data_IF_676455789523
#
_entry.id   IF_676455789523
#
_cell.length_a   1.000
_cell.length_b   1.000
_cell.length_c   1.000
_cell.angle_alpha   90.00
_cell.angle_beta   90.00
_cell.angle_gamma   90.00
#
_symmetry.space_group_name_H-M   'P 1'
#
loop_
_entity.id
_entity.type
_entity.pdbx_description
1 polymer ?
#
# COMPACT_ATOMS: atom_id res chain seq x y z
N UNK A 1 69.55 -54.87 0.70
CA UNK A 1 68.01 -54.95 -0.03
C UNK A 1 67.15 -54.21 0.43
N UNK A 2 66.57 -52.56 0.37
CA UNK A 2 66.21 -51.55 0.86
C UNK A 2 64.57 -52.01 0.99
N UNK A 3 63.49 -51.99 1.19
CA UNK A 3 62.06 -51.48 0.44
C UNK A 3 61.68 -50.24 1.10
N UNK A 4 61.77 -49.78 -0.24
CA UNK A 4 60.75 -48.63 -0.17
C UNK A 4 59.66 -47.83 0.19
N UNK A 5 59.45 -47.38 1.22
CA UNK A 5 58.38 -46.50 2.00
C UNK A 5 57.52 -45.73 1.04
N UNK A 6 56.32 -45.94 -0.06
CA UNK A 6 55.79 -45.12 -0.43
C UNK A 6 54.56 -44.13 0.42
N UNK A 7 55.00 -43.06 -0.11
CA UNK A 7 54.54 -41.60 0.68
C UNK A 7 52.89 -41.49 0.10
N UNK A 8 51.71 -42.35 0.29
CA UNK A 8 50.51 -42.28 0.20
C UNK A 8 49.82 -42.21 1.76
N UNK A 9 50.44 -41.76 2.69
CA UNK A 9 49.62 -42.06 3.97
C UNK A 9 49.31 -40.70 4.73
N UNK A 10 49.36 -39.44 3.93
CA UNK A 10 49.10 -38.35 4.38
C UNK A 10 48.02 -37.50 3.54
N UNK A 11 46.84 -37.58 3.38
CA UNK A 11 45.69 -36.85 3.02
C UNK A 11 44.26 -37.71 2.89
N UNK A 12 43.71 -37.94 4.36
CA UNK A 12 42.43 -38.32 3.97
C UNK A 12 41.74 -37.04 5.08
N UNK A 13 41.62 -35.53 4.87
CA UNK A 13 41.02 -34.92 5.54
C UNK A 13 39.63 -34.80 4.48
N UNK A 14 38.68 -35.83 5.03
CA UNK A 14 37.27 -35.49 4.43
C UNK A 14 36.53 -33.95 4.76
N UNK A 15 36.80 -33.02 3.51
CA UNK A 15 35.94 -32.41 3.68
C UNK A 15 34.55 -32.37 4.20
N UNK A 16 33.88 -32.07 5.26
CA UNK A 16 32.52 -32.00 5.55
C UNK A 16 31.80 -31.58 4.05
N UNK A 17 30.71 -32.01 3.62
CA UNK A 17 29.86 -31.55 2.52
C UNK A 17 28.97 -29.80 3.18
N UNK A 18 29.54 -29.14 2.48
CA UNK A 18 28.79 -27.55 2.51
C UNK A 18 27.43 -27.92 2.78
N UNK A 19 26.97 -27.14 3.92
CA UNK A 19 25.79 -27.16 4.13
C UNK A 19 25.08 -26.63 3.10
N UNK A 20 23.88 -27.30 2.48
CA UNK A 20 22.93 -26.76 1.44
C UNK A 20 22.64 -25.14 2.00
N UNK A 21 23.28 -24.40 0.87
CA UNK A 21 23.39 -22.48 0.96
C UNK A 21 21.78 -22.20 1.37
N UNK A 22 21.96 -21.39 2.02
CA UNK A 22 20.64 -20.58 2.25
C UNK A 22 19.87 -20.11 1.07
N UNK A 23 18.94 -21.16 0.99
CA UNK A 23 17.96 -20.68 0.02
C UNK A 23 17.35 -19.29 0.32
N UNK A 24 17.73 -18.50 -0.54
CA UNK A 24 17.18 -16.83 -0.70
C UNK A 24 16.23 -16.99 -0.30
N UNK A 25 15.53 -16.82 0.89
CA UNK A 25 14.17 -16.83 1.48
C UNK A 25 13.67 -15.10 0.92
N UNK A 26 13.21 -14.71 -0.08
CA UNK A 26 12.42 -13.64 -0.72
C UNK A 26 11.79 -13.11 0.41
N UNK A 27 12.65 -12.08 1.14
CA UNK A 27 12.31 -11.26 2.07
C UNK A 27 13.32 -11.08 3.68
N UNK A 28 13.84 -11.46 3.83
CA UNK A 28 15.18 -11.55 4.89
C UNK A 28 15.99 -10.08 4.75
N UNK A 29 14.81 -9.57 5.42
CA UNK A 29 14.92 -8.12 5.68
C UNK A 29 16.05 -7.78 6.87
N UNK A 30 17.00 -6.90 6.36
CA UNK A 30 18.41 -6.86 6.58
C UNK A 30 18.35 -6.28 8.58
N UNK A 31 18.18 -6.69 9.58
CA UNK A 31 17.80 -6.40 10.46
C UNK A 31 18.49 -4.70 11.03
N UNK A 32 19.87 -4.36 11.05
CA UNK A 32 20.34 -3.36 11.01
C UNK A 32 19.78 -2.33 10.07
N UNK A 33 19.50 -2.32 8.78
CA UNK A 33 18.80 -1.68 7.67
C UNK A 33 17.35 -1.41 8.15
N UNK A 34 16.81 -2.44 8.45
CA UNK A 34 15.39 -2.22 9.31
C UNK A 34 15.25 -1.15 10.34
N UNK A 35 15.94 -1.18 11.39
CA UNK A 35 16.06 -0.30 12.71
C UNK A 35 16.39 1.23 12.46
N UNK A 36 17.03 1.79 11.26
CA UNK A 36 17.28 2.58 10.58
C UNK A 36 15.43 3.29 9.44
N UNK A 37 15.08 2.57 8.99
CA UNK A 37 13.76 2.65 8.90
C UNK A 37 12.87 2.79 9.31
N UNK A 38 12.49 1.79 10.55
CA UNK A 38 11.67 2.34 12.01
C UNK A 38 11.61 3.81 12.43
N UNK A 39 13.00 3.73 11.89
CA UNK A 39 13.15 5.33 13.29
C UNK A 39 12.87 6.55 12.71
N UNK A 40 13.14 6.67 11.03
CA UNK A 40 12.59 7.48 9.85
C UNK A 40 11.24 7.48 10.33
N UNK A 41 10.77 6.51 9.83
CA UNK A 41 9.05 6.32 9.58
C UNK A 41 8.61 6.67 11.24
N UNK A 42 9.00 6.67 12.40
CA UNK A 42 8.37 6.56 13.78
C UNK A 42 8.38 8.52 13.69
N UNK A 43 9.68 8.88 13.00
CA UNK A 43 9.98 10.64 13.55
C UNK A 43 8.82 11.13 11.53
N UNK A 44 8.66 10.12 10.92
CA UNK A 44 7.87 11.10 9.78
C UNK A 44 5.82 11.19 10.03
N UNK A 45 5.95 10.20 11.04
CA UNK A 45 4.67 10.06 11.48
C UNK A 45 4.22 10.88 12.75
N UNK A 46 5.36 11.71 13.11
CA UNK A 46 5.40 12.87 13.75
C UNK A 46 6.09 13.90 13.38
N UNK A 47 5.96 14.17 12.31
CA UNK A 47 7.03 15.28 11.44
C UNK A 47 6.72 16.85 12.08
N UNK A 48 5.97 17.10 12.72
CA UNK A 48 5.57 18.53 13.96
C UNK A 48 6.43 18.22 15.25
N UNK A 49 6.49 17.05 15.80
CA UNK A 49 7.28 16.96 16.79
C UNK A 49 8.64 16.48 17.11
N UNK A 50 9.04 16.94 18.53
CA UNK A 50 10.19 16.35 18.38
C UNK A 50 10.14 15.47 20.11
N UNK A 51 10.76 14.28 19.19
CA UNK A 51 10.90 13.09 19.81
C UNK A 51 12.43 13.25 20.94
N UNK A 52 11.99 13.18 22.30
CA UNK A 52 13.08 12.69 23.14
C UNK A 52 13.93 10.86 23.06
N UNK A 53 15.43 11.13 22.72
CA UNK A 53 16.05 9.65 22.42
C UNK A 53 15.02 8.44 23.63
N UNK A 54 14.66 8.76 24.41
CA UNK A 54 13.70 7.72 25.58
C UNK A 54 12.35 7.39 25.06
N UNK A 55 11.50 8.47 23.98
CA UNK A 55 10.39 8.07 23.65
C UNK A 55 10.75 7.32 22.17
N UNK A 56 11.81 7.99 21.78
CA UNK A 56 12.34 7.17 20.55
C UNK A 56 12.38 5.36 20.50
N UNK A 57 13.70 5.19 21.63
CA UNK A 57 13.95 3.81 22.48
C UNK A 57 12.51 2.76 22.27
N UNK A 58 11.57 3.75 23.25
CA UNK A 58 10.20 2.83 23.75
C UNK A 58 9.00 2.82 22.42
N UNK A 59 9.02 3.37 21.67
CA UNK A 59 8.17 3.74 20.09
C UNK A 59 9.10 2.46 19.03
N UNK A 60 9.77 2.87 18.71
CA UNK A 60 10.39 1.89 18.14
C UNK A 60 10.84 1.08 18.38
N UNK A 61 10.89 0.19 19.83
CA UNK A 61 10.86 -1.20 19.98
C UNK A 61 12.58 -1.59 20.09
N UNK A 62 13.52 -0.27 20.05
CA UNK A 62 15.03 -0.40 19.70
C UNK A 62 15.69 -0.60 21.39
N UNK A 63 16.91 -0.89 21.09
CA UNK A 63 18.16 -0.52 22.46
C UNK A 63 18.38 0.56 22.42
N UNK A 64 18.81 1.23 24.28
CA UNK A 64 19.28 2.59 23.64
C UNK A 64 20.49 2.89 23.01
N UNK A 65 21.82 2.23 23.01
CA UNK A 65 22.64 2.05 22.07
C UNK A 65 22.41 2.15 20.97
N UNK A 66 21.39 1.06 20.11
CA UNK A 66 21.02 1.50 18.65
C UNK A 66 20.47 2.20 18.14
N UNK A 67 19.44 2.74 18.64
CA UNK A 67 18.93 4.23 18.82
C UNK A 67 19.61 5.05 18.66
N UNK A 68 20.53 5.26 19.76
CA UNK A 68 21.32 6.64 19.43
C UNK A 68 22.70 6.19 18.52
N UNK A 69 22.73 5.43 18.13
CA UNK A 69 24.32 4.91 16.95
C UNK A 69 23.39 5.49 15.82
N UNK A 70 22.25 4.84 15.32
CA UNK A 70 21.06 5.19 14.30
C UNK A 70 20.89 6.85 14.23
N UNK A 71 20.70 7.34 15.16
CA UNK A 71 20.01 8.88 15.51
C UNK A 71 21.32 9.59 15.16
N UNK A 72 22.38 9.52 15.48
CA UNK A 72 23.90 10.12 15.86
C UNK A 72 24.24 9.81 14.11
N UNK A 73 23.99 8.40 13.06
CA UNK A 73 24.40 8.77 11.56
C UNK A 73 23.32 9.74 10.59
N UNK A 74 22.37 9.28 11.42
CA UNK A 74 21.05 10.07 10.48
C UNK A 74 21.21 11.36 10.17
N UNK A 75 21.20 11.96 11.60
CA UNK A 75 21.43 13.58 12.51
C UNK A 75 22.81 13.63 11.37
N UNK A 76 24.07 13.03 11.53
CA UNK A 76 25.44 13.58 10.43
C UNK A 76 25.16 13.46 9.13
N UNK A 77 24.08 12.77 8.36
CA UNK A 77 23.68 12.70 7.14
C UNK A 77 22.69 13.78 6.81
N UNK A 78 22.18 14.36 7.77
CA UNK A 78 20.55 15.29 7.62
C UNK A 78 19.37 14.64 7.43
N UNK A 79 19.55 13.39 7.33
CA UNK A 79 17.70 12.89 7.49
C UNK A 79 17.16 13.24 9.13
N UNK A 80 17.89 13.61 9.84
CA UNK A 80 17.46 13.99 11.23
C UNK A 80 17.96 15.24 11.67
N UNK A 81 17.12 16.32 12.42
CA UNK A 81 17.68 16.93 13.34
C UNK A 81 18.02 16.58 14.76
N UNK A 82 18.55 17.24 15.38
CA UNK A 82 18.70 17.35 17.23
C UNK A 82 19.00 18.97 17.39
N UNK A 83 17.84 18.92 18.19
CA UNK A 83 17.47 20.66 18.76
C UNK A 83 18.56 20.43 20.05
N UNK A 84 18.63 21.95 20.74
CA UNK A 84 19.19 21.98 21.92
C UNK A 84 19.06 21.33 23.03
N UNK A 85 17.54 20.54 23.25
CA UNK A 85 16.77 19.87 24.57
C UNK A 85 17.52 18.38 23.96
N UNK A 86 18.19 18.21 22.87
CA UNK A 86 18.69 16.78 22.54
C UNK A 86 17.03 15.95 22.24
N UNK A 87 16.29 16.59 21.60
CA UNK A 87 15.29 15.71 20.81
C UNK A 87 15.33 15.87 19.24
N UNK A 88 15.20 14.63 18.91
CA UNK A 88 15.26 14.55 17.25
C UNK A 88 13.70 15.01 16.38
N UNK A 89 13.84 15.16 15.50
CA UNK A 89 13.10 15.70 14.44
C UNK A 89 13.68 15.17 12.97
N UNK A 90 12.36 15.34 11.84
CA UNK A 90 12.39 15.38 10.31
C UNK A 90 13.78 15.84 9.96
N UNK A 91 14.47 15.54 9.61
CA UNK A 91 15.95 16.51 8.59
C UNK A 91 14.99 17.05 7.21
N UNK A 92 15.98 18.33 6.75
CA UNK A 92 15.88 18.88 5.55
C UNK A 92 16.20 17.96 4.05
N UNK A 93 17.18 16.70 4.09
CA UNK A 93 17.25 15.78 3.13
C UNK A 93 16.50 15.21 2.83
N UNK A 94 15.10 14.97 3.39
CA UNK A 94 14.34 14.05 3.39
C UNK A 94 13.33 14.74 2.10
N UNK A 95 13.17 16.15 2.01
CA UNK A 95 12.98 17.13 1.25
C UNK A 95 13.68 17.55 0.09
N UNK A 96 14.63 17.32 0.12
CA UNK A 96 15.42 17.27 -0.95
C UNK A 96 15.68 15.60 -1.95
N UNK A 97 15.44 14.87 -1.33
CA UNK A 97 15.29 13.45 -1.93
C UNK A 97 13.16 12.77 -2.26
N UNK A 98 12.36 13.90 -1.61
CA UNK A 98 11.28 13.88 -1.81
C UNK A 98 11.01 14.44 -3.43
N UNK A 99 11.15 15.73 -3.71
CA UNK A 99 11.89 16.56 -4.81
C UNK A 99 11.90 15.55 -6.42
N UNK A 100 13.09 14.75 -5.62
CA UNK A 100 13.75 14.30 -6.73
C UNK A 100 12.76 12.93 -6.78
N UNK A 101 12.51 12.47 -6.13
CA UNK A 101 11.39 11.10 -6.36
C UNK A 101 10.42 11.46 -7.04
N UNK A 102 9.74 12.61 -6.68
CA UNK A 102 8.36 13.44 -7.66
C UNK A 102 8.76 13.48 -9.03
N UNK A 103 10.15 13.90 -9.59
CA UNK A 103 10.53 13.87 -10.84
C UNK A 103 10.55 12.30 -11.68
N UNK A 104 10.74 11.08 -10.76
CA UNK A 104 10.71 9.41 -10.94
C UNK A 104 9.18 8.96 -11.81
N UNK A 105 8.65 10.14 -10.17
CA UNK A 105 6.51 9.61 -10.62
C UNK A 105 5.56 10.87 -11.29
N UNK A 106 6.19 10.91 -12.46
CA UNK A 106 5.61 11.76 -13.47
C UNK A 106 3.81 12.04 -13.17
N UNK A 107 2.60 10.47 -13.24
CA UNK A 107 2.12 10.24 -12.56
C UNK A 107 1.34 11.24 -11.91
N UNK A 108 2.06 11.47 -10.52
CA UNK A 108 1.55 12.11 -9.29
C UNK A 108 1.25 13.69 -9.90
N UNK A 109 2.12 14.28 -10.31
CA UNK A 109 2.42 16.12 -10.91
C UNK A 109 1.41 15.89 -11.76
N UNK A 110 0.70 15.26 -12.61
CA UNK A 110 -0.53 15.43 -13.34
C UNK A 110 -1.88 15.37 -12.83
N UNK A 111 -2.06 14.29 -11.73
CA UNK A 111 -3.02 13.95 -10.87
C UNK A 111 -3.49 14.87 -10.07
N UNK A 112 -2.80 15.26 -9.40
CA UNK A 112 -2.86 16.17 -7.84
C UNK A 112 -4.37 17.60 -8.38
N UNK A 113 -3.95 17.98 -9.73
CA UNK A 113 -4.40 18.91 -10.28
C UNK A 113 -6.23 18.14 -10.67
N UNK A 114 -6.24 17.29 -11.09
CA UNK A 114 -7.56 16.56 -11.29
C UNK A 114 -8.26 16.43 -10.05
N UNK A 115 -7.55 15.78 -9.15
CA UNK A 115 -8.11 15.34 -8.03
C UNK A 115 -7.98 16.59 -7.24
N UNK A 116 -7.91 17.22 -7.14
CA UNK A 116 -8.50 18.64 -6.18
C UNK A 116 -9.99 19.26 -7.03
N UNK A 117 -9.92 19.29 -8.80
CA UNK A 117 -10.87 19.57 -9.27
C UNK A 117 -11.81 19.05 -8.81
N UNK A 118 -11.93 17.42 -9.13
CA UNK A 118 -12.81 16.60 -8.73
C UNK A 118 -13.51 16.92 -6.95
N UNK A 119 -12.55 16.71 -6.16
CA UNK A 119 -12.78 16.63 -4.86
C UNK A 119 -13.35 18.15 -4.39
N UNK A 120 -13.34 19.32 -5.30
CA UNK A 120 -14.11 20.61 -5.27
C UNK A 120 -15.36 20.59 -5.61
N UNK A 121 -15.60 20.04 -7.03
CA UNK A 121 -16.86 19.66 -7.49
C UNK A 121 -17.60 18.42 -6.78
N UNK A 122 -17.14 17.55 -6.38
CA UNK A 122 -18.03 16.84 -5.45
C UNK A 122 -17.90 16.41 -4.61
N UNK A 123 -17.51 17.98 -3.92
CA UNK A 123 -17.64 18.20 -1.86
C UNK A 123 -17.09 16.72 -1.32
N UNK A 124 -16.42 15.80 -1.75
CA UNK A 124 -16.16 14.78 -0.94
C UNK A 124 -14.59 15.01 -1.07
N UNK A 125 -13.78 14.21 0.01
CA UNK A 125 -12.23 13.89 -0.32
C UNK A 125 -12.12 12.68 -1.29
N UNK A 126 -11.00 12.86 -1.78
CA UNK A 126 -10.66 11.88 -3.38
C UNK A 126 -9.14 11.87 -3.00
N UNK A 127 -8.52 10.43 -3.01
CA UNK A 127 -7.15 10.62 -3.00
C UNK A 127 -6.60 9.37 -4.24
N UNK A 128 -5.31 9.41 -4.92
CA UNK A 128 -4.72 8.37 -5.58
C UNK A 128 -4.25 7.15 -5.02
N UNK A 129 -4.38 6.14 -5.74
CA UNK A 129 -3.65 5.12 -5.29
C UNK A 129 -3.11 4.75 -6.30
N UNK A 130 -1.52 4.35 -5.99
CA UNK A 130 -0.74 3.31 -7.04
C UNK A 130 -0.42 2.19 -6.66
N UNK A 131 -0.27 1.53 -7.87
CA UNK A 131 0.22 -0.21 -7.65
C UNK A 131 2.05 0.49 -7.45
N UNK A 132 2.26 -0.85 -6.27
CA UNK A 132 3.52 -1.23 -5.77
C UNK A 132 3.55 -2.39 -5.72
N UNK A 133 4.16 -3.37 -6.55
CA UNK A 133 3.96 -4.77 -7.21
C UNK A 133 2.71 -5.35 -6.50
N UNK A 134 2.78 -6.03 -5.70
CA UNK A 134 1.32 -7.17 -4.70
C UNK A 134 1.08 -6.17 -3.74
N UNK A 135 0.97 -4.71 -3.57
CA UNK A 135 0.24 -3.15 -3.08
C UNK A 135 -0.13 -2.19 -3.48
N UNK A 136 -1.14 -1.98 -3.01
CA UNK A 136 -1.28 -0.23 -3.40
C UNK A 136 -1.05 0.51 -2.37
N UNK A 137 -0.68 1.39 -2.85
CA UNK A 137 0.00 2.93 -1.73
C UNK A 137 -1.37 3.87 -2.37
N UNK A 138 -1.69 4.76 -1.11
CA UNK A 138 -2.43 6.02 -1.27
C UNK A 138 -0.99 6.93 -1.15
N UNK A 139 -1.02 7.86 -2.51
CA UNK A 139 0.01 8.28 -2.30
C UNK A 139 0.20 9.93 -2.37
N UNK A 140 -1.42 10.42 -2.44
CA UNK A 140 -1.58 11.56 -2.58
C UNK A 140 -3.08 11.69 -2.26
N UNK A 141 -3.56 12.95 -0.74
CA UNK A 141 -5.21 12.66 -0.44
C UNK A 141 -5.43 14.30 -0.69
N UNK A 142 -6.42 14.87 -1.53
CA UNK A 142 -7.12 16.45 -1.14
C UNK A 142 -8.51 16.38 -0.43
N UNK A 143 -8.21 17.36 0.27
CA UNK A 143 -9.66 17.16 1.14
C UNK A 143 -9.45 17.12 2.27
N UNK A 144 -10.17 16.56 3.19
CA UNK A 144 -10.28 16.15 4.82
C UNK A 144 -10.88 14.37 4.96
N UNK A 145 -10.68 13.89 4.51
CA UNK A 145 -11.53 12.05 4.97
C UNK A 145 -11.75 12.21 6.20
N UNK A 146 -12.67 11.67 6.62
CA UNK A 146 -13.78 11.27 7.52
C UNK A 146 -12.94 9.84 8.68
N UNK A 147 -12.68 9.26 7.76
CA UNK A 147 -11.82 8.06 7.82
C UNK A 147 -10.38 8.18 7.88
N UNK A 148 -9.83 7.96 9.09
CA UNK A 148 -8.56 8.12 9.78
C UNK A 148 -7.56 7.17 8.75
N UNK A 149 -8.43 6.16 8.34
CA UNK A 149 -7.71 5.34 7.38
C UNK A 149 -6.84 5.60 6.33
N UNK A 150 -7.25 6.92 5.76
CA UNK A 150 -7.22 7.52 4.47
C UNK A 150 -5.64 8.59 4.35
N UNK A 151 -4.97 7.92 4.37
CA UNK A 151 -3.62 8.96 4.62
C UNK A 151 -2.89 8.12 3.24
N UNK A 152 -1.50 9.48 3.42
CA UNK A 152 -0.68 9.16 2.36
C UNK A 152 0.36 8.32 3.09
N UNK A 153 1.02 7.44 2.19
CA UNK A 153 1.75 5.97 2.73
C UNK A 153 1.26 4.70 2.93
N UNK A 154 -0.28 4.97 3.09
CA UNK A 154 -0.76 3.61 3.55
C UNK A 154 -0.94 2.86 2.34
N UNK A 155 -1.05 1.37 2.73
CA UNK A 155 -0.34 0.14 1.69
C UNK A 155 -1.45 -0.77 2.08
N UNK A 156 -2.13 -1.09 1.02
CA UNK A 156 -3.14 -2.08 0.74
C UNK A 156 -3.16 -3.36 -0.05
N UNK A 157 -3.46 -4.38 0.52
CA UNK A 157 -2.79 -5.76 -0.52
C UNK A 157 -3.44 -5.70 -1.74
N UNK A 158 -2.86 -6.38 -2.91
CA UNK A 158 -3.61 -6.38 -4.11
C UNK A 158 -4.13 -7.67 -4.04
N UNK A 159 -5.54 -8.01 -3.31
CA UNK A 159 -5.42 -8.83 -3.16
C UNK A 159 -7.46 -9.30 -2.45
N UNK A 160 -7.86 -10.23 -3.05
CA UNK A 160 -9.84 -10.01 -2.46
C UNK A 160 -9.61 -9.87 -1.28
N UNK A 161 -11.05 -9.44 -1.36
CA UNK A 161 -11.89 -8.49 -2.33
C UNK A 161 -11.58 -6.80 -2.48
N UNK A 162 -11.01 -6.45 -2.02
CA UNK A 162 -10.19 -5.49 -2.15
C UNK A 162 -9.59 -4.86 -3.72
N UNK A 163 -8.93 -3.64 -3.96
CA UNK A 163 -8.65 -3.38 -5.07
C UNK A 163 -9.17 -3.70 -6.51
N UNK A 164 -10.37 -4.11 -6.35
CA UNK A 164 -11.07 -4.50 -7.66
C UNK A 164 -10.91 -3.94 -8.73
N UNK A 165 -10.49 -2.69 -9.37
CA UNK A 165 -10.26 -1.65 -10.23
C UNK A 165 -9.17 -1.96 -10.95
N UNK A 166 -8.42 -2.52 -10.08
CA UNK A 166 -6.97 -2.99 -10.11
C UNK A 166 -6.55 -3.96 -11.24
N UNK A 167 -8.31 -5.23 -10.78
CA UNK A 167 -7.79 -6.52 -11.52
C UNK A 167 -9.09 -6.12 -12.39
N UNK A 168 -9.95 -5.13 -12.69
CA UNK A 168 -10.79 -5.73 -13.42
C UNK A 168 -10.63 -6.20 -15.15
N UNK A 169 -9.60 -5.15 -15.66
CA UNK A 169 -9.12 -4.92 -16.36
C UNK A 169 -7.75 -6.05 -16.81
N UNK A 170 -7.48 -6.60 -15.64
CA UNK A 170 -5.99 -7.32 -15.43
C UNK A 170 -5.97 -8.23 -16.80
N UNK A 171 -5.01 -8.94 -17.04
CA UNK A 171 -5.25 -10.28 -18.39
C UNK A 171 -5.73 -11.21 -17.69
N UNK A 172 -6.74 -12.28 -18.11
CA UNK A 172 -7.03 -13.28 -17.79
C UNK A 172 -6.90 -14.31 -17.00
N UNK A 173 -5.49 -14.63 -16.98
CA UNK A 173 -4.58 -15.32 -16.18
C UNK A 173 -4.43 -14.73 -15.20
N UNK A 174 -4.36 -13.56 -14.98
CA UNK A 174 -4.12 -12.85 -13.64
C UNK A 174 -5.51 -12.58 -13.07
N UNK A 175 -6.58 -12.45 -13.50
CA UNK A 175 -8.20 -12.04 -12.75
C UNK A 175 -8.07 -13.72 -12.47
N UNK A 176 -8.24 -14.51 -13.30
CA UNK A 176 -7.98 -16.09 -12.22
C UNK A 176 -7.71 -16.50 -11.41
N UNK A 177 -5.95 -16.47 -11.47
CA UNK A 177 -5.29 -16.33 -10.12
C UNK A 177 -5.99 -15.83 -8.90
N UNK A 178 -6.18 -14.50 -9.59
CA UNK A 178 -6.92 -13.30 -8.21
C UNK A 178 -8.16 -13.82 -7.59
N UNK A 179 -8.80 -14.42 -8.62
CA UNK A 179 -10.49 -15.06 -8.12
C UNK A 179 -10.07 -16.19 -7.44
N UNK A 180 -8.80 -17.15 -7.96
CA UNK A 180 -8.70 -18.61 -7.27
C UNK A 180 -8.13 -17.97 -5.84
N UNK A 181 -7.59 -16.90 -5.43
CA UNK A 181 -6.64 -16.98 -4.17
C UNK A 181 -8.19 -16.17 -3.41
N UNK A 182 -9.39 -15.62 -3.55
CA UNK A 182 -10.72 -15.38 -2.93
C UNK A 182 -11.01 -16.90 -2.41
N UNK A 183 -11.92 -17.03 -1.13
CA UNK A 183 -12.73 -17.79 -0.96
C UNK A 183 -13.98 -18.29 -1.45
N UNK A 184 -13.92 -19.59 -2.08
CA UNK A 184 -14.99 -20.26 -2.91
C UNK A 184 -16.10 -19.93 -2.90
N UNK A 185 -16.57 -19.65 -1.44
CA UNK A 185 -18.09 -18.83 -1.41
C UNK A 185 -18.40 -17.85 -2.18
N UNK A 186 -17.25 -16.99 -2.40
CA UNK A 186 -17.07 -15.66 -3.25
C UNK A 186 -17.25 -15.93 -3.98
N UNK A 187 -16.08 -16.56 -5.09
CA UNK A 187 -15.65 -16.66 -6.26
C UNK A 187 -16.60 -16.15 -7.33
N UNK A 188 -17.93 -16.25 -7.16
CA UNK A 188 -18.77 -15.82 -8.54
C UNK A 188 -19.51 -15.02 -8.46
N UNK A 189 -19.63 -14.28 -7.28
CA UNK A 189 -20.14 -13.20 -7.23
C UNK A 189 -18.75 -12.39 -7.61
N UNK A 190 -17.38 -12.16 -6.88
CA UNK A 190 -16.35 -11.36 -7.54
C UNK A 190 -15.90 -11.50 -9.17
N UNK A 191 -16.24 -12.35 -9.78
CA UNK A 191 -16.61 -12.32 -11.00
C UNK A 191 -17.40 -12.10 -12.08
N UNK A 192 -18.47 -11.52 -10.94
CA UNK A 192 -19.77 -11.44 -11.52
C UNK A 192 -19.88 -9.27 -11.87
N UNK A 193 -18.98 -9.32 -10.21
CA UNK A 193 -18.63 -7.78 -9.73
C UNK A 193 -17.30 -7.29 -10.45
N UNK A 194 -16.17 -8.23 -11.02
CA UNK A 194 -14.97 -7.73 -11.75
C UNK A 194 -16.16 -7.05 -13.43
N UNK A 195 -16.60 -7.85 -13.65
CA UNK A 195 -17.55 -7.79 -15.02
C UNK A 195 -18.09 -6.48 -15.38
N UNK A 196 -19.39 -5.88 -13.71
CA UNK A 196 -19.98 -4.91 -13.65
C UNK A 196 -18.91 -3.90 -13.32
N UNK A 197 -18.10 -4.12 -12.97
CA UNK A 197 -16.81 -2.62 -12.87
C UNK A 197 -16.52 -2.26 -14.29
N UNK A 198 -15.90 -3.03 -14.99
CA UNK A 198 -15.56 -2.93 -17.09
C UNK A 198 -16.95 -2.44 -16.97
N UNK A 199 -18.34 -2.62 -16.83
CA UNK A 199 -19.23 -2.08 -17.35
C UNK A 199 -19.60 -0.87 -17.01
N UNK A 200 -19.36 -0.18 -15.91
CA UNK A 200 -19.70 1.12 -15.55
C UNK A 200 -18.26 1.48 -15.41
N UNK A 201 -17.15 1.10 -15.64
CA UNK A 201 -15.72 1.67 -15.64
C UNK A 201 -15.26 2.37 -14.19
N UNK A 202 -16.04 2.20 -12.88
CA UNK A 202 -15.50 1.93 -11.62
C UNK A 202 -15.60 1.23 -10.76
N UNK A 203 -15.24 1.09 -8.99
CA UNK A 203 -15.78 -0.04 -8.51
C UNK A 203 -16.48 0.55 -7.00
N UNK A 204 -16.97 0.58 -6.60
CA UNK A 204 -17.91 0.85 -5.09
C UNK A 204 -17.46 0.01 -3.81
N UNK A 205 -16.86 0.52 -2.76
CA UNK A 205 -16.87 -0.10 -1.77
C UNK A 205 -17.74 0.37 -0.98
N UNK A 206 -18.35 -0.33 0.13
CA UNK A 206 -19.67 -0.17 0.85
C UNK A 206 -19.04 -0.89 2.08
N UNK A 207 -19.52 -0.41 3.21
CA UNK A 207 -19.51 -1.14 4.65
C UNK A 207 -21.19 -1.66 4.89
N UNK A 208 -21.00 -2.79 5.39
CA UNK A 208 -22.44 -3.42 6.05
C UNK A 208 -22.24 -2.49 8.03
N UNK A 209 -23.31 -1.81 8.02
CA UNK A 209 -23.65 -1.27 8.96
C UNK A 209 -23.29 -1.40 10.34
N UNK A 210 -22.42 -2.15 10.99
CA UNK A 210 -21.42 -1.96 11.93
C UNK A 210 -19.85 -2.30 12.12
N UNK A 211 -19.45 -2.46 10.84
CA UNK A 211 -18.23 -2.47 10.66
C UNK A 211 -16.94 -1.53 10.60
N UNK A 212 -16.94 -0.07 11.00
CA UNK A 212 -16.77 0.88 11.74
C UNK A 212 -15.20 0.60 12.27
N UNK A 213 -15.68 -0.12 13.43
CA UNK A 213 -14.46 -0.26 14.48
C UNK A 213 -13.70 -1.40 14.23
N UNK A 214 -13.93 -2.46 12.72
CA UNK A 214 -12.87 -3.28 12.43
C UNK A 214 -11.82 -2.42 11.63
N UNK A 215 -12.47 -1.31 10.34
CA UNK A 215 -11.61 -0.87 9.77
C UNK A 215 -10.74 0.40 10.57
N UNK A 216 -11.05 0.81 11.71
CA UNK A 216 -9.72 0.95 13.12
C UNK A 216 -9.29 0.20 13.63
N UNK A 217 -9.30 -1.19 13.45
CA UNK A 217 -8.25 -1.73 13.98
C UNK A 217 -7.73 -2.63 12.81
N UNK A 218 -8.08 -2.60 11.83
CA UNK A 218 -7.74 -2.68 10.18
C UNK A 218 -6.28 -1.65 9.72
N UNK A 219 -7.04 -0.66 10.17
CA UNK A 219 -6.04 0.77 10.20
C UNK A 219 -5.14 0.76 11.91
N UNK A 220 -4.82 -0.18 12.59
CA UNK A 220 -4.28 0.25 13.62
C UNK A 220 -3.04 -1.26 13.46
N UNK A 221 -3.05 -2.14 12.20
CA UNK A 221 -2.39 -2.82 12.08
C UNK A 221 -0.92 -2.01 11.44
N UNK A 222 -0.67 -0.87 11.71
CA UNK A 222 0.35 -0.08 11.32
C UNK A 222 1.36 -0.81 11.03
N UNK A 223 2.26 -1.25 10.35
CA UNK A 223 3.32 -1.20 10.39
C UNK A 223 4.20 -2.90 10.10
N UNK A 224 3.38 -3.83 10.58
CA UNK A 224 3.37 -5.20 10.19
C UNK A 224 4.19 -5.35 9.10
N UNK A 225 5.15 -5.90 8.48
CA UNK A 225 5.49 -6.55 7.03
C UNK A 225 4.23 -7.57 6.82
N UNK A 226 3.52 -7.32 5.52
CA UNK A 226 2.41 -8.52 5.42
C UNK A 226 2.55 -9.73 4.64
N UNK A 227 3.32 -10.42 5.66
CA UNK A 227 3.02 -12.35 5.33
C UNK A 227 2.15 -12.63 4.99
N UNK A 228 2.59 -13.47 3.86
CA UNK A 228 1.30 -14.47 3.16
C UNK A 228 0.39 -14.79 4.28
N UNK A 229 0.59 -15.05 4.91
CA UNK A 229 -0.83 -15.46 6.11
C UNK A 229 -1.20 -14.89 6.99
N UNK A 230 -0.83 -13.72 7.16
CA UNK A 230 -1.67 -12.24 7.45
C UNK A 230 -2.56 -11.75 6.42
N UNK A 231 -1.99 -11.75 5.25
CA UNK A 231 -2.52 -11.34 3.92
C UNK A 231 -4.39 -12.07 3.91
N UNK A 232 -4.09 -13.38 3.91
CA UNK A 232 -4.73 -14.62 4.01
C UNK A 232 -6.09 -14.56 5.28
N UNK A 233 -5.46 -14.20 6.13
CA UNK A 233 -6.13 -13.75 7.56
C UNK A 233 -6.56 -12.68 7.23
N UNK A 234 -6.51 -11.61 7.18
CA UNK A 234 -6.82 -10.00 6.63
C UNK A 234 -8.09 -10.10 5.58
N UNK A 235 -7.62 -11.19 4.51
CA UNK A 235 -8.55 -11.14 3.43
C UNK A 235 -10.37 -11.77 3.90
N UNK A 236 -9.79 -13.19 4.86
CA UNK A 236 -11.71 -13.45 5.05
C UNK A 236 -12.12 -12.41 6.18
N UNK A 237 -11.05 -11.49 7.17
CA UNK A 237 -12.05 -10.98 7.96
C UNK A 237 -12.32 -9.51 7.14
N UNK A 238 -12.21 -8.94 6.10
CA UNK A 238 -12.40 -8.12 5.36
C UNK A 238 -13.76 -8.74 4.00
N UNK A 239 -13.64 -9.57 4.11
CA UNK A 239 -14.10 -10.33 2.84
C UNK A 239 -16.03 -10.38 3.90
N UNK A 240 -15.87 -10.41 5.32
CA UNK A 240 -16.49 -11.20 6.12
C UNK A 240 -17.52 -9.68 6.23
N UNK A 241 -16.38 -8.51 6.29
CA UNK A 241 -17.35 -6.85 6.92
C UNK A 241 -17.51 -5.76 5.84
N UNK A 242 -17.03 -6.33 4.54
CA UNK A 242 -16.92 -5.52 3.52
C UNK A 242 -17.99 -6.40 2.36
N UNK A 243 -19.01 -5.57 2.19
CA UNK A 243 -20.06 -6.36 1.24
C UNK A 243 -19.73 -5.58 -0.10
N UNK A 244 -18.93 -7.07 -0.49
CA UNK A 244 -18.45 -6.41 -2.27
C UNK A 244 -19.28 -6.03 -3.09
N UNK A 245 -19.30 -4.85 -3.00
CA UNK A 245 -19.31 -4.02 -4.38
C UNK A 245 -21.19 -4.11 -4.58
N UNK A 246 -21.79 -3.29 -5.69
CA UNK A 246 -23.48 -3.66 -5.87
C UNK A 246 -23.46 -4.37 -7.15
N UNK A 247 -24.15 -5.15 -7.60
CA UNK A 247 -24.43 -5.60 -8.97
C UNK A 247 -25.60 -5.07 -8.83
N UNK A 248 -26.17 -4.61 -10.89
CA UNK A 248 -27.08 -3.46 -11.04
C UNK A 248 -28.52 -4.15 -9.85
N UNK A 249 -28.77 -5.16 -9.67
CA UNK A 249 -30.03 -5.93 -8.93
C UNK A 249 -29.77 -5.43 -7.47
N UNK A 250 -28.91 -4.61 -7.03
CA UNK A 250 -28.78 -4.50 -5.88
C UNK A 250 -29.11 -2.90 -5.46
N UNK A 251 -28.87 -2.42 -6.17
CA UNK A 251 -28.72 -1.01 -6.19
C UNK A 251 -30.06 -0.81 -5.35
N UNK A 252 -30.84 0.59 -4.50
CA UNK A 252 -31.58 0.74 -3.48
C UNK A 252 -31.80 2.20 -3.87
N UNK A 253 -32.93 2.65 -3.48
CA UNK A 253 -33.21 3.92 -3.32
C UNK A 253 -31.87 4.93 -2.68
N UNK A 254 -31.06 4.27 -1.52
CA UNK A 254 -30.39 4.45 -0.83
C UNK A 254 -29.02 3.45 -0.84
N UNK A 255 -27.42 3.90 -0.96
CA UNK A 255 -26.50 2.58 -0.89
C UNK A 255 -25.81 3.26 -0.16
N UNK A 256 -25.13 2.54 0.76
CA UNK A 256 -24.11 3.04 1.55
C UNK A 256 -22.71 2.52 0.50
N UNK A 257 -21.95 3.98 0.56
CA UNK A 257 -20.63 4.27 -0.38
C UNK A 257 -19.52 4.47 0.53
N UNK A 258 -18.80 3.73 1.14
CA UNK A 258 -17.08 4.78 1.21
C UNK A 258 -16.16 4.89 0.66
N UNK A 259 -15.90 4.20 -1.20
CA UNK A 259 -15.37 5.18 -1.93
C UNK A 259 -15.92 4.44 -3.22
N UNK A 260 -15.41 5.21 -3.92
CA UNK A 260 -15.77 4.65 -5.40
C UNK A 260 -14.45 4.67 -6.43
N UNK A 261 -13.87 3.72 -6.92
CA UNK A 261 -12.73 3.80 -7.78
C UNK A 261 -12.60 3.61 -9.12
N UNK A 262 -11.73 4.66 -10.07
CA UNK A 262 -11.70 4.48 -11.00
C UNK A 262 -10.44 4.19 -11.63
N UNK A 263 -9.76 3.29 -12.51
CA UNK A 263 -8.81 2.87 -12.69
C UNK A 263 -7.87 3.90 -14.12
N UNK A 264 -6.55 4.24 -13.82
CA UNK A 264 -5.63 5.41 -14.03
C UNK A 264 -4.78 4.23 -15.01
N UNK A 265 -4.81 4.33 -16.53
CA UNK A 265 -3.76 3.10 -17.63
C UNK A 265 -2.95 3.59 -17.89
N UNK A 266 -2.11 3.11 -17.94
CA UNK A 266 -0.72 3.23 -19.11
C UNK A 266 -0.81 3.02 -20.33
N UNK A 267 -0.18 3.31 -21.03
CA UNK A 267 -0.54 2.95 -23.03
C UNK A 267 -0.80 1.60 -23.27
N UNK A 268 0.08 0.95 -22.41
CA UNK A 268 -0.61 -0.89 -22.70
C UNK A 268 -1.35 -1.14 -22.34
N UNK A 269 -2.35 -0.07 -21.60
CA UNK A 269 -3.72 -0.32 -21.04
C UNK A 269 -3.79 -1.14 -19.83
N UNK A 270 -2.52 -1.14 -18.95
CA UNK A 270 -2.34 -1.54 -17.83
C UNK A 270 -2.83 -0.69 -16.72
N UNK A 271 -3.73 -1.25 -15.52
CA UNK A 271 -3.80 -0.69 -14.49
C UNK A 271 -2.64 -0.50 -13.45
N UNK A 272 -2.38 0.73 -13.42
CA UNK A 272 -1.22 1.40 -12.74
C UNK A 272 -1.37 2.13 -11.49
N UNK A 273 -2.51 2.81 -11.22
CA UNK A 273 -3.54 3.85 -10.39
C UNK A 273 -4.86 3.87 -10.26
N UNK A 274 -5.60 4.13 -9.22
CA UNK A 274 -6.70 4.83 -9.21
C UNK A 274 -7.01 6.08 -8.77
N UNK A 275 -7.99 6.92 -9.45
CA UNK A 275 -8.53 7.95 -8.41
C UNK A 275 -9.55 7.72 -7.90
N UNK A 276 -9.65 7.90 -6.69
CA UNK A 276 -10.98 7.01 -5.45
C UNK A 276 -11.45 8.13 -4.79
N UNK A 277 -12.33 8.67 -4.79
CA UNK A 277 -13.69 9.46 -4.38
C UNK A 277 -14.46 8.71 -2.97
N UNK A 278 -14.37 9.34 -2.00
CA UNK A 278 -14.56 8.91 -0.37
C UNK A 278 -15.75 9.65 -0.03
N UNK A 279 -16.84 9.52 -0.57
CA UNK A 279 -18.29 9.98 0.19
C UNK A 279 -18.42 9.82 1.47
N UNK A 280 -18.03 8.23 1.56
CA UNK A 280 -18.19 8.12 3.00
C UNK A 280 -19.53 8.00 3.87
N UNK A 281 -20.92 7.83 2.72
CA UNK A 281 -22.13 8.17 3.19
C UNK A 281 -23.40 7.65 2.39
N UNK A 282 -24.62 7.49 2.83
CA UNK A 282 -25.97 6.88 1.80
C UNK A 282 -25.92 8.02 0.89
N UNK A 283 -25.63 7.43 -0.50
CA UNK A 283 -26.14 7.71 -1.73
C UNK A 283 -27.45 7.34 -2.64
N UNK A 284 -28.19 8.53 -3.14
CA UNK A 284 -29.26 7.61 -4.01
C UNK A 284 -28.22 6.89 -5.39
N UNK A 285 -29.00 6.22 -5.87
CA UNK A 285 -28.61 5.61 -6.92
C UNK A 285 -28.06 6.02 -8.34
N UNK A 286 -28.98 7.62 -8.41
CA UNK A 286 -28.40 8.49 -9.16
C UNK A 286 -27.25 9.17 -8.40
N UNK A 287 -27.56 10.16 -7.61
CA UNK A 287 -25.78 10.38 -7.17
C UNK A 287 -24.48 9.57 -7.16
N UNK A 288 -24.68 8.23 -6.74
CA UNK A 288 -23.69 6.86 -6.91
C UNK A 288 -23.01 7.24 -8.43
N UNK A 289 -23.91 7.07 -9.31
CA UNK A 289 -23.76 7.21 -11.21
C UNK A 289 -22.67 8.47 -11.09
N UNK A 290 -23.64 9.79 -11.03
CA UNK A 290 -22.90 10.65 -10.84
C UNK A 290 -21.68 10.86 -10.22
N UNK A 291 -21.51 10.63 -9.35
CA UNK A 291 -20.49 10.59 -8.56
C UNK A 291 -19.32 9.45 -9.39
N UNK A 292 -19.90 8.73 -9.43
CA UNK A 292 -18.80 7.64 -10.43
C UNK A 292 -18.37 7.92 -11.31
N UNK A 293 -19.56 8.81 -12.64
CA UNK A 293 -18.94 9.30 -13.52
C UNK A 293 -17.95 10.20 -13.88
N UNK A 294 -18.14 10.96 -12.39
CA UNK A 294 -16.96 11.99 -12.10
C UNK A 294 -15.74 11.76 -12.03
N UNK A 295 -15.61 10.12 -11.25
CA UNK A 295 -14.47 10.14 -10.95
C UNK A 295 -13.95 9.17 -11.80
N UNK A 296 -14.83 8.40 -12.87
CA UNK A 296 -14.27 7.87 -14.02
C UNK A 296 -13.57 9.55 -14.77
N UNK A 297 -13.73 9.88 -15.37
CA UNK A 297 -13.60 11.41 -16.14
C UNK A 297 -12.75 11.94 -15.65
N UNK A 298 -12.29 12.12 -13.98
CA UNK A 298 -11.34 12.57 -13.90
C UNK A 298 -9.42 11.69 -14.03
N UNK A 299 -10.05 10.25 -13.76
CA UNK A 299 -9.01 9.23 -14.08
C UNK A 299 -8.87 9.19 -15.71
N UNK A 300 -9.88 9.39 -16.40
CA UNK A 300 -9.10 9.23 -17.82
C UNK A 300 -8.81 10.91 -18.35
N UNK A 301 -8.90 11.44 -17.60
CA UNK A 301 -8.01 12.96 -17.88
C UNK A 301 -6.46 12.93 -17.33
N UNK A 302 -6.56 12.32 -16.40
CA UNK A 302 -5.21 11.74 -16.13
C UNK A 302 -4.28 10.81 -17.00
N UNK A 303 -5.13 9.74 -17.18
CA UNK A 303 -4.19 8.66 -18.50
C UNK A 303 -4.39 9.52 -19.54
N UNK A 304 -4.77 10.14 -20.13
CA UNK A 304 -4.31 11.21 -21.17
C UNK A 304 -3.42 11.84 -20.74
N UNK A 305 -2.55 12.26 -19.33
CA UNK A 305 -1.67 13.10 -19.29
C UNK A 305 -0.57 12.06 -19.20
N UNK A 306 -0.60 10.93 -19.09
CA UNK A 306 0.64 10.27 -18.61
C UNK A 306 1.94 10.15 -19.62
N UNK A 307 2.73 10.95 -19.20
CA UNK A 307 3.74 10.98 -20.48
C UNK A 307 4.18 9.57 -20.91
N UNK A 308 4.47 9.22 -22.64
CA UNK A 308 5.50 8.09 -22.35
C UNK A 308 6.45 8.22 -22.27
N UNK A 309 7.09 7.10 -22.20
CA UNK A 309 8.37 6.88 -21.70
C UNK A 309 9.50 6.93 -23.28
#
# INVERSE_FOLDING_TARGET
MTPTISRAELAGQEATPDSPGDADIPGAASPPTQRVVKVLELLSRRATERLSLARIVREAGLSRATAHAVLTQLTADGWTVRDEDGCYGIGLRLLTVARRAELAFPLRRTAVAHLRALSEQAGVPVFLAERDGESIVVTEVVGHPSAGWIRPGRRLPLAPPVCREFIAWAPEPVRQAWLASADSAHRDRLARVLAEIRTRGYSVERLVDDSTPMLEVLAGLRDTPITAALRAQLGSVITELITIDYLPDELGPENAVVTLAAPIRDRDGAVVAAVVSCPDTRLSSRALSELGAATVAAADRITAGVPGD
#
